data_IF_179736885625
#
_entry.id   IF_179736885625
#
_cell.length_a   1.000
_cell.length_b   1.000
_cell.length_c   1.000
_cell.angle_alpha   90.00
_cell.angle_beta   90.00
_cell.angle_gamma   90.00
#
_symmetry.space_group_name_H-M   'P 1'
#
loop_
_entity.id
_entity.type
_entity.pdbx_description
1 polymer ?
#
# COMPACT_ATOMS: atom_id res chain seq x y z
N UNK A 1 7.65 -6.12 -16.19
CA UNK A 1 8.90 -5.35 -15.37
C UNK A 1 10.07 -5.96 -15.80
N UNK A 2 11.43 -5.66 -15.75
CA UNK A 2 12.68 -5.72 -15.26
C UNK A 2 12.95 -6.60 -13.95
N UNK A 3 14.12 -7.69 -13.84
CA UNK A 3 14.49 -7.98 -12.35
C UNK A 3 14.25 -6.91 -11.06
N UNK A 4 15.23 -6.05 -11.84
CA UNK A 4 15.34 -4.74 -11.31
C UNK A 4 14.07 -3.57 -10.81
N UNK A 5 13.11 -3.85 -11.76
CA UNK A 5 11.80 -3.37 -11.36
C UNK A 5 11.25 -3.97 -10.28
N UNK A 6 11.30 -5.59 -10.32
CA UNK A 6 10.99 -6.04 -9.40
C UNK A 6 11.65 -6.00 -7.58
N UNK A 7 12.31 -5.56 -7.93
CA UNK A 7 13.89 -4.55 -6.05
C UNK A 7 12.80 -3.87 -6.35
N UNK A 8 12.49 -2.83 -7.04
CA UNK A 8 12.21 -1.62 -6.55
C UNK A 8 10.53 -1.56 -6.10
N UNK A 9 10.17 -2.48 -6.67
CA UNK A 9 8.49 -2.75 -5.95
C UNK A 9 8.34 -3.55 -4.98
N UNK A 10 9.28 -4.59 -4.49
CA UNK A 10 9.62 -5.70 -3.26
C UNK A 10 8.74 -5.05 -2.35
N UNK A 11 8.97 -4.09 -1.48
CA UNK A 11 7.84 -3.70 -0.36
C UNK A 11 6.82 -3.99 -0.99
N UNK A 12 6.34 -2.81 -1.70
CA UNK A 12 4.79 -3.30 -2.56
C UNK A 12 4.19 -4.90 -3.05
N UNK A 13 5.34 -5.81 -3.29
CA UNK A 13 4.54 -7.51 -3.84
C UNK A 13 4.78 -7.94 -2.81
N UNK A 14 5.62 -7.42 -1.03
CA UNK A 14 5.61 -8.06 -0.29
C UNK A 14 4.31 -8.01 0.50
N UNK A 15 3.80 -6.73 0.84
CA UNK A 15 2.86 -6.36 1.54
C UNK A 15 1.36 -7.16 0.93
N UNK A 16 1.34 -7.20 -0.89
CA UNK A 16 0.31 -7.81 -1.69
C UNK A 16 0.54 -9.31 -1.15
N UNK A 17 1.56 -9.94 -1.09
CA UNK A 17 1.62 -11.48 -1.05
C UNK A 17 1.32 -11.67 0.86
N UNK A 18 1.99 -10.64 1.66
CA UNK A 18 1.27 -10.91 3.08
C UNK A 18 -0.07 -10.76 3.54
N UNK A 19 -1.05 -9.74 2.94
CA UNK A 19 -2.33 -9.38 2.95
C UNK A 19 -2.79 -10.66 1.93
N UNK A 20 -2.88 -10.67 1.39
CA UNK A 20 -3.19 -11.65 -0.13
C UNK A 20 -3.47 -10.78 -0.86
N UNK A 21 -4.49 -11.10 -2.23
CA UNK A 21 -5.01 -10.80 -2.82
C UNK A 21 -6.45 -11.44 -3.01
N UNK A 22 -7.77 -10.41 -3.73
CA UNK A 22 -9.07 -10.71 -3.90
C UNK A 22 -9.31 -11.54 -5.18
N UNK A 23 -8.85 -11.00 -6.52
CA UNK A 23 -8.47 -11.17 -7.89
C UNK A 23 -7.14 -11.77 -8.14
N UNK A 24 -6.45 -12.77 -9.22
CA UNK A 24 -5.52 -12.94 -9.94
C UNK A 24 -4.79 -11.35 -9.78
N UNK A 25 -3.73 -11.75 -9.30
CA UNK A 25 -2.65 -10.57 -9.87
C UNK A 25 -1.11 -11.09 -9.82
N UNK A 26 -0.89 -10.73 -11.12
CA UNK A 26 0.11 -11.45 -12.37
C UNK A 26 1.41 -10.24 -12.27
N UNK A 27 2.37 -10.83 -12.00
CA UNK A 27 3.41 -9.83 -12.07
C UNK A 27 4.28 -10.33 -13.59
N UNK A 28 4.20 -10.02 -14.79
CA UNK A 28 5.01 -10.05 -16.08
C UNK A 28 6.54 -9.70 -15.90
N UNK A 29 7.22 -10.58 -15.78
CA UNK A 29 9.09 -10.04 -15.02
C UNK A 29 9.85 -10.51 -16.77
N UNK A 30 10.60 -9.68 -17.23
CA UNK A 30 11.73 -9.78 -18.53
C UNK A 30 12.69 -9.88 -17.78
N UNK A 31 13.50 -11.01 -17.63
CA UNK A 31 14.69 -11.42 -16.75
C UNK A 31 15.90 -11.39 -18.48
N UNK A 32 16.83 -11.09 -17.51
CA UNK A 32 18.16 -10.42 -18.64
C UNK A 32 19.46 -11.66 -18.08
N UNK A 33 19.43 -12.65 -17.85
CA UNK A 33 20.15 -13.86 -17.09
C UNK A 33 21.83 -13.39 -17.68
N UNK A 34 21.78 -12.86 -19.03
CA UNK A 34 23.66 -12.99 -19.86
C UNK A 34 23.98 -11.05 -19.47
N UNK A 35 22.53 -10.65 -19.41
CA UNK A 35 23.04 -9.02 -19.43
C UNK A 35 23.31 -8.33 -20.42
N UNK A 36 22.25 -8.70 -21.90
CA UNK A 36 22.19 -7.92 -23.28
C UNK A 36 21.68 -6.76 -22.64
N UNK A 37 20.86 -6.32 -21.75
CA UNK A 37 20.61 -5.32 -21.83
C UNK A 37 20.15 -4.71 -20.75
N UNK A 38 20.57 -5.20 -19.96
CA UNK A 38 20.82 -4.84 -18.21
C UNK A 38 22.29 -4.27 -17.71
N UNK A 39 22.82 -3.20 -16.81
CA UNK A 39 23.76 -2.84 -16.07
C UNK A 39 23.94 -3.70 -15.67
N UNK A 40 23.74 -4.59 -14.98
CA UNK A 40 23.78 -5.38 -13.76
C UNK A 40 22.62 -7.19 -14.15
N UNK A 41 23.40 -7.89 -13.79
CA UNK A 41 22.75 -9.47 -13.64
C UNK A 41 22.24 -9.40 -12.78
N UNK A 42 20.96 -10.17 -12.08
CA UNK A 42 19.88 -10.19 -11.00
C UNK A 42 19.25 -11.23 -11.35
N UNK A 43 19.03 -12.47 -11.24
CA UNK A 43 17.85 -13.74 -11.54
C UNK A 43 16.74 -13.54 -10.92
N UNK A 44 15.86 -13.38 -11.42
CA UNK A 44 14.43 -13.04 -10.51
C UNK A 44 13.93 -14.49 -9.79
N UNK A 45 13.92 -15.35 -10.07
CA UNK A 45 13.92 -16.41 -9.36
C UNK A 45 14.42 -16.54 -7.79
N UNK A 46 15.62 -16.16 -7.62
CA UNK A 46 15.62 -16.13 -6.31
C UNK A 46 15.47 -14.83 -5.60
N UNK A 47 14.53 -13.86 -6.38
CA UNK A 47 13.88 -12.56 -5.44
C UNK A 47 12.46 -13.06 -5.30
N UNK A 48 12.54 -14.03 -6.65
CA UNK A 48 10.31 -14.28 -6.04
C UNK A 48 10.33 -15.31 -5.13
N UNK A 49 11.35 -16.56 -5.17
CA UNK A 49 11.89 -17.14 -3.81
C UNK A 49 11.77 -16.83 -2.61
N UNK A 50 12.90 -15.64 -2.20
CA UNK A 50 12.49 -14.56 -1.30
C UNK A 50 11.05 -13.96 -0.80
N UNK A 51 10.61 -13.92 -1.88
CA UNK A 51 9.00 -13.09 -1.47
C UNK A 51 8.14 -14.17 -1.22
N UNK A 52 8.35 -14.92 -1.60
CA UNK A 52 7.24 -15.84 -1.23
C UNK A 52 6.41 -15.91 -2.16
N UNK A 53 6.50 -16.30 -3.22
CA UNK A 53 5.73 -15.57 -4.28
C UNK A 53 5.56 -16.62 -5.39
N UNK A 54 4.50 -17.31 -6.00
CA UNK A 54 4.43 -18.51 -6.68
C UNK A 54 4.98 -18.39 -8.40
N UNK A 55 5.69 -18.62 -8.57
CA UNK A 55 5.85 -18.23 -10.37
C UNK A 55 6.19 -19.49 -11.27
N UNK A 56 6.15 -19.35 -12.51
CA UNK A 56 6.94 -19.95 -12.93
C UNK A 56 7.88 -19.18 -14.54
N UNK A 57 8.56 -19.90 -15.44
CA UNK A 57 9.35 -19.56 -15.92
C UNK A 57 8.63 -19.97 -17.32
N UNK A 58 8.44 -19.02 -18.26
CA UNK A 58 7.55 -19.46 -19.69
C UNK A 58 8.85 -18.89 -20.89
N UNK A 59 8.01 -19.22 -21.78
CA UNK A 59 9.14 -18.82 -23.15
C UNK A 59 7.64 -18.33 -24.43
N UNK A 60 8.39 -18.61 -25.31
CA UNK A 60 6.94 -17.92 -26.44
C UNK A 60 6.46 -19.31 -27.06
N UNK A 61 6.32 -20.13 -26.50
CA UNK A 61 5.75 -21.61 -27.10
C UNK A 61 4.84 -21.54 -26.51
N UNK A 62 5.14 -21.20 -25.09
CA UNK A 62 4.18 -21.56 -23.55
C UNK A 62 3.45 -20.57 -23.15
N UNK A 63 4.15 -19.38 -22.89
CA UNK A 63 3.64 -18.49 -22.35
C UNK A 63 1.74 -18.39 -22.34
N UNK A 64 1.09 -18.82 -23.41
CA UNK A 64 -0.40 -18.60 -23.47
C UNK A 64 -1.15 -18.97 -22.62
N UNK A 65 -0.18 -20.38 -22.49
CA UNK A 65 -0.90 -21.71 -21.32
C UNK A 65 -0.14 -21.60 -19.88
N UNK A 66 0.99 -20.83 -19.97
CA UNK A 66 1.86 -20.90 -18.76
C UNK A 66 0.72 -19.52 -17.77
N UNK A 67 0.79 -18.77 -18.82
CA UNK A 67 -0.39 -16.93 -18.33
C UNK A 67 -1.47 -17.51 -17.49
N UNK A 68 -2.75 -18.20 -18.25
CA UNK A 68 -3.80 -19.27 -17.81
C UNK A 68 -3.51 -19.71 -16.44
N UNK A 69 -2.23 -20.60 -16.43
CA UNK A 69 -2.18 -21.78 -15.31
C UNK A 69 -1.36 -20.81 -14.37
N UNK A 70 -1.03 -19.45 -14.80
CA UNK A 70 -0.37 -18.57 -13.28
C UNK A 70 -1.42 -17.54 -12.78
N UNK A 71 -2.59 -17.48 -13.27
CA UNK A 71 -3.88 -16.69 -12.93
C UNK A 71 -4.41 -17.23 -12.24
N UNK A 72 -5.31 -18.66 -12.75
CA UNK A 72 -5.60 -20.03 -12.29
C UNK A 72 -5.08 -20.16 -10.61
N UNK A 73 -3.82 -19.81 -10.37
CA UNK A 73 -3.13 -20.10 -9.47
C UNK A 73 -3.13 -19.54 -8.29
N UNK A 74 -2.77 -17.81 -8.76
CA UNK A 74 -2.93 -16.69 -8.08
C UNK A 74 -4.23 -16.37 -7.46
N UNK A 75 -5.62 -16.62 -8.15
CA UNK A 75 -7.02 -16.94 -7.84
C UNK A 75 -7.20 -18.03 -6.72
N UNK A 76 -6.60 -18.92 -7.39
CA UNK A 76 -7.44 -20.07 -5.89
C UNK A 76 -6.12 -20.45 -4.62
N UNK A 77 -5.00 -19.65 -4.49
CA UNK A 77 -4.23 -18.93 -3.68
C UNK A 77 -4.55 -17.73 -2.45
N UNK A 78 -5.15 -16.84 -3.59
CA UNK A 78 -5.36 -15.32 -3.31
C UNK A 78 -3.95 -14.60 -2.90
N UNK A 79 -3.18 -15.25 -3.91
CA UNK A 79 -1.56 -14.30 -3.30
C UNK A 79 -0.93 -13.81 -5.15
N UNK A 80 -0.62 -12.62 -5.16
CA UNK A 80 0.43 -12.35 -5.99
C UNK A 80 0.92 -13.69 -7.11
N UNK A 81 1.34 -13.52 -8.18
CA UNK A 81 2.09 -14.90 -8.69
C UNK A 81 2.97 -14.04 -9.76
N UNK A 82 3.88 -15.05 -10.54
CA UNK A 82 4.78 -14.28 -11.61
C UNK A 82 4.99 -14.85 -12.48
N UNK A 83 5.04 -14.77 -13.99
CA UNK A 83 5.33 -15.38 -15.09
C UNK A 83 6.98 -14.67 -15.01
N UNK A 84 8.14 -15.33 -15.33
CA UNK A 84 9.17 -14.80 -15.93
C UNK A 84 9.34 -15.55 -17.25
N UNK A 85 9.76 -14.25 -18.36
CA UNK A 85 10.25 -14.90 -19.91
C UNK A 85 11.71 -14.46 -19.80
N UNK A 86 12.60 -14.58 -20.47
CA UNK A 86 13.93 -14.46 -20.92
C UNK A 86 13.28 -13.32 -21.89
N UNK A 87 14.29 -11.92 -21.49
CA UNK A 87 14.07 -10.76 -22.16
C UNK A 87 15.15 -11.14 -23.63
N UNK A 88 15.51 -11.69 -23.76
CA UNK A 88 15.85 -11.68 -25.43
C UNK A 88 14.76 -12.44 -26.01
N UNK A 89 13.79 -13.14 -25.50
CA UNK A 89 12.46 -13.72 -26.06
C UNK A 89 11.08 -12.79 -26.11
N UNK A 90 11.40 -11.40 -25.28
CA UNK A 90 10.27 -10.24 -25.54
C UNK A 90 9.41 -9.84 -26.67
N UNK A 91 10.61 -10.13 -27.81
CA UNK A 91 10.49 -10.05 -28.88
C UNK A 91 9.95 -10.62 -29.86
N UNK A 92 9.33 -12.30 -29.39
CA UNK A 92 9.26 -13.00 -30.26
C UNK A 92 7.62 -13.61 -30.33
N UNK A 93 7.53 -13.59 -31.28
CA UNK A 93 6.40 -13.99 -31.90
C UNK A 93 5.81 -15.28 -30.68
N UNK A 94 4.86 -14.92 -29.76
CA UNK A 94 3.93 -15.75 -29.02
C UNK A 94 2.90 -16.37 -29.85
N UNK A 95 2.70 -18.12 -29.14
CA UNK A 95 1.34 -18.65 -29.82
C UNK A 95 0.40 -18.16 -29.06
N UNK A 96 -0.44 -17.78 -29.50
CA UNK A 96 -1.98 -17.44 -28.88
C UNK A 96 -2.55 -18.88 -28.72
N UNK A 97 -2.97 -18.30 -27.70
CA UNK A 97 -4.11 -19.71 -26.83
C UNK A 97 -5.72 -18.72 -26.61
N UNK A 98 -7.09 -20.05 -26.83
CA UNK A 98 -7.89 -19.30 -26.19
C UNK A 98 -7.79 -18.70 -25.14
N UNK A 99 -7.89 -17.53 -24.46
CA UNK A 99 -8.16 -17.31 -23.14
C UNK A 99 -9.26 -17.51 -22.62
N UNK A 100 -9.28 -18.55 -21.44
CA UNK A 100 -10.82 -18.51 -20.95
C UNK A 100 -11.53 -17.37 -20.35
N UNK A 101 -12.76 -17.20 -20.25
CA UNK A 101 -13.78 -16.13 -20.04
C UNK A 101 -12.86 -15.68 -18.11
N UNK A 102 -11.63 -14.75 -18.34
CA UNK A 102 -11.90 -14.67 -16.59
C UNK A 102 -13.59 -13.57 -15.74
N UNK A 103 -13.41 -14.99 -14.45
CA UNK A 103 -14.81 -14.54 -13.90
C UNK A 103 -14.57 -13.00 -13.33
N UNK A 104 -15.53 -12.15 -13.18
CA UNK A 104 -15.68 -10.66 -12.76
C UNK A 104 -14.92 -10.77 -11.40
N UNK A 105 -13.97 -9.95 -11.65
CA UNK A 105 -13.51 -9.69 -9.87
C UNK A 105 -14.14 -9.46 -9.09
N UNK A 106 -13.97 -10.22 -8.10
CA UNK A 106 -14.63 -9.85 -6.40
C UNK A 106 -14.68 -8.36 -6.45
N UNK A 107 -16.09 -7.89 -5.71
CA UNK A 107 -15.50 -6.05 -5.33
C UNK A 107 -14.87 -6.55 -4.28
N UNK A 108 -14.07 -5.09 -3.84
CA UNK A 108 -13.20 -4.98 -2.47
C UNK A 108 -14.18 -5.15 -1.65
N UNK A 109 -14.27 -5.23 -0.36
CA UNK A 109 -15.08 -5.63 1.23
C UNK A 109 -13.81 -5.02 2.07
N UNK A 110 -14.07 -4.18 2.53
CA UNK A 110 -12.93 -3.51 3.95
C UNK A 110 -12.89 -5.52 4.72
N UNK A 111 -12.07 -5.81 5.34
CA UNK A 111 -11.26 -6.56 6.29
C UNK A 111 -10.05 -6.32 6.81
N UNK A 112 -10.12 -5.68 8.05
CA UNK A 112 -9.08 -5.20 8.75
C UNK A 112 -8.15 -6.35 9.45
N UNK A 113 -9.00 -7.57 9.85
CA UNK A 113 -7.75 -8.87 10.05
C UNK A 113 -7.07 -9.23 9.03
N UNK A 114 -6.85 -8.84 7.73
CA UNK A 114 -6.57 -9.61 6.66
C UNK A 114 -5.50 -8.17 6.39
N UNK A 115 -5.87 -6.52 6.14
CA UNK A 115 -5.11 -5.72 5.62
C UNK A 115 -4.80 -4.96 6.46
N UNK A 116 -5.11 -4.88 7.68
CA UNK A 116 -4.16 -3.94 8.77
C UNK A 116 -2.70 -4.85 9.36
N UNK A 117 -2.03 -3.92 8.81
CA UNK A 117 -0.47 -4.45 9.28
C UNK A 117 0.10 -4.00 10.19
N UNK A 118 -0.93 -4.24 11.44
CA UNK A 118 -0.45 -4.05 13.09
C UNK A 118 0.12 -5.38 14.06
N UNK A 119 0.68 -4.82 15.16
CA UNK A 119 1.51 -6.67 15.89
C UNK A 119 0.39 -7.18 16.32
N UNK A 120 -0.78 -6.91 16.64
CA UNK A 120 -1.85 -7.36 16.77
C UNK A 120 -2.15 -8.52 16.34
N UNK A 121 -2.20 -8.41 14.81
CA UNK A 121 -2.61 -9.15 13.42
C UNK A 121 -1.42 -9.83 12.93
N UNK A 122 -0.15 -9.71 12.78
CA UNK A 122 0.98 -10.54 12.73
C UNK A 122 1.23 -11.56 12.20
N UNK A 123 0.73 -12.28 13.31
CA UNK A 123 1.16 -13.82 13.97
C UNK A 123 -0.20 -14.31 12.97
N UNK A 124 -1.51 -13.91 13.34
CA UNK A 124 -2.42 -14.73 12.30
C UNK A 124 -2.40 -14.78 10.64
N UNK A 125 -1.91 -13.48 9.91
CA UNK A 125 -1.48 -13.00 9.36
C UNK A 125 -0.50 -14.19 8.37
N UNK A 126 0.19 -14.30 9.29
CA UNK A 126 1.65 -15.08 8.95
C UNK A 126 0.84 -16.88 8.85
N UNK A 127 0.40 -16.95 9.76
CA UNK A 127 -0.20 -18.20 9.40
C UNK A 127 -1.56 -18.75 8.25
N UNK A 128 -1.76 -17.47 8.40
CA UNK A 128 -2.89 -17.45 6.94
C UNK A 128 -2.13 -17.57 5.78
N UNK A 129 -0.48 -17.12 5.48
CA UNK A 129 0.52 -16.88 4.24
C UNK A 129 0.43 -18.30 4.17
N UNK A 130 1.14 -19.13 5.43
CA UNK A 130 1.44 -20.03 5.26
C UNK A 130 0.64 -21.79 5.00
N UNK A 131 -0.59 -21.06 5.48
CA UNK A 131 -2.19 -22.43 5.18
C UNK A 131 -2.06 -21.95 3.33
N UNK A 132 -2.37 -21.30 2.86
CA UNK A 132 -2.16 -20.45 1.54
C UNK A 132 -1.48 -21.12 0.66
N UNK A 133 0.07 -20.61 0.91
CA UNK A 133 1.27 -21.24 0.28
C UNK A 133 1.19 -23.21 0.38
N UNK A 134 0.90 -23.72 1.44
CA UNK A 134 0.86 -24.94 1.67
C UNK A 134 -0.86 -25.79 0.99
N UNK A 135 -1.52 -24.58 0.71
CA UNK A 135 -2.82 -25.52 -0.19
C UNK A 135 -3.78 -25.77 0.98
N UNK A 136 -3.38 -25.62 2.28
CA UNK A 136 -4.39 -25.91 3.21
C UNK A 136 -5.33 -24.63 3.73
N UNK A 137 -6.33 -25.27 4.86
CA UNK A 137 -7.35 -24.49 5.10
C UNK A 137 -6.50 -23.52 6.05
N UNK A 138 -7.32 -22.11 5.56
CA UNK A 138 -6.27 -21.17 6.86
C UNK A 138 -7.01 -21.24 8.19
N UNK A 139 -5.90 -20.84 9.20
CA UNK A 139 -7.10 -20.50 10.48
C UNK A 139 -7.81 -19.20 10.79
N UNK A 140 -8.87 -20.10 11.49
CA UNK A 140 -10.36 -19.24 11.83
C UNK A 140 -9.45 -17.57 11.92
N UNK A 141 -9.90 -16.01 11.64
CA UNK A 141 -9.63 -14.80 12.07
C UNK A 141 -9.91 -14.57 13.46
N UNK A 142 -9.26 -14.30 14.25
CA UNK A 142 -9.32 -13.60 15.85
C UNK A 142 -10.06 -12.72 15.28
N UNK A 143 -11.01 -12.49 16.81
CA UNK A 143 -11.73 -11.64 17.09
C UNK A 143 -11.14 -10.23 16.91
N UNK A 144 -11.32 -9.18 16.15
CA UNK A 144 -10.71 -7.39 15.99
C UNK A 144 -10.51 -6.69 17.31
N UNK A 145 -9.36 -6.33 17.47
CA UNK A 145 -9.13 -5.66 18.11
C UNK A 145 -9.73 -4.49 18.72
N UNK A 146 -10.26 -3.71 19.63
CA UNK A 146 -10.78 -2.47 19.96
C UNK A 146 -10.02 -1.43 20.30
N UNK A 147 -9.63 -0.56 19.72
CA UNK A 147 -8.94 0.68 20.20
C UNK A 147 -8.59 1.04 21.74
N UNK A 148 -7.39 1.09 22.68
CA UNK A 148 -6.42 0.80 21.90
C UNK A 148 -6.09 -0.80 22.47
N UNK A 149 -6.83 -2.01 22.71
CA UNK A 149 -6.22 -2.97 23.15
C UNK A 149 -5.45 -3.51 22.12
N UNK A 150 -4.45 -4.59 21.96
CA UNK A 150 -3.15 -5.10 21.33
C UNK A 150 -2.23 -4.12 21.10
N UNK A 151 -2.32 -2.98 21.25
CA UNK A 151 -1.37 -2.33 20.88
C UNK A 151 -0.16 -2.31 21.93
N UNK A 152 0.90 -1.76 21.41
CA UNK A 152 1.88 -2.17 22.22
C UNK A 152 2.34 -0.69 23.19
N UNK A 153 1.89 -0.63 24.63
CA UNK A 153 1.91 0.12 25.29
C UNK A 153 2.94 1.69 25.23
N UNK A 154 4.07 0.85 24.36
CA UNK A 154 5.07 2.56 24.52
C UNK A 154 4.76 3.17 23.03
N UNK A 155 3.19 2.78 22.46
CA UNK A 155 2.85 3.76 21.20
C UNK A 155 1.64 4.50 21.87
N UNK A 156 0.98 4.49 22.92
CA UNK A 156 0.03 5.13 23.42
C UNK A 156 0.38 6.83 23.58
N UNK A 157 1.66 7.12 23.89
CA UNK A 157 1.48 8.67 24.21
C UNK A 157 1.30 9.50 22.27
N UNK A 158 1.75 8.74 21.72
CA UNK A 158 1.61 9.52 20.07
C UNK A 158 0.13 9.55 19.71
N UNK A 159 -0.44 7.83 19.96
CA UNK A 159 -1.78 7.63 19.50
C UNK A 159 -2.56 8.69 20.21
N UNK A 160 -2.84 8.84 21.39
CA UNK A 160 -3.41 10.11 21.95
C UNK A 160 -3.58 11.29 21.80
N UNK A 161 -2.07 11.72 20.86
CA UNK A 161 -1.97 13.05 20.55
C UNK A 161 -2.35 12.96 19.09
N UNK A 162 -2.78 11.78 18.63
CA UNK A 162 -3.35 11.81 17.24
C UNK A 162 -4.80 11.65 17.09
N UNK A 163 -5.14 11.31 18.53
CA UNK A 163 -7.09 11.11 18.61
C UNK A 163 -7.92 11.83 17.96
N UNK A 164 -7.44 13.24 18.37
CA UNK A 164 -8.99 14.65 18.16
C UNK A 164 -8.99 14.11 16.74
N UNK A 165 -7.69 14.60 15.65
CA UNK A 165 -7.66 14.58 14.47
C UNK A 165 -8.70 13.20 13.78
N UNK A 166 -8.10 12.13 14.94
CA UNK A 166 -9.05 10.72 14.23
C UNK A 166 -9.97 10.35 13.86
N UNK A 167 -10.32 10.86 15.39
CA UNK A 167 -11.90 11.08 15.30
C UNK A 167 -12.91 11.98 14.53
N UNK A 168 -12.11 13.66 13.69
CA UNK A 168 -12.87 14.14 12.63
C UNK A 168 -13.01 13.28 11.64
N UNK A 169 -11.50 12.59 11.45
CA UNK A 169 -11.20 12.10 9.93
C UNK A 169 -12.32 11.06 9.81
N UNK A 170 -12.57 9.99 11.16
CA UNK A 170 -13.34 8.65 11.02
C UNK A 170 -14.83 9.52 10.75
N UNK A 171 -15.11 10.39 11.34
CA UNK A 171 -16.38 11.14 10.70
C UNK A 171 -16.53 11.57 9.66
N UNK A 172 -15.37 11.56 8.60
CA UNK A 172 -15.62 12.05 7.12
C UNK A 172 -14.86 11.38 6.40
N UNK A 173 -14.26 10.13 6.71
CA UNK A 173 -13.42 9.31 5.85
C UNK A 173 -14.62 8.92 4.81
N UNK A 174 -13.96 8.28 3.76
CA UNK A 174 -14.90 7.80 2.51
C UNK A 174 -14.69 6.46 2.12
N UNK A 175 -15.02 6.13 1.14
CA UNK A 175 -15.22 4.85 0.75
C UNK A 175 -14.14 3.75 1.02
N UNK A 176 -12.59 4.51 0.80
CA UNK A 176 -11.16 3.81 0.89
C UNK A 176 -10.33 4.42 1.50
N UNK A 177 -9.67 4.25 2.01
CA UNK A 177 -8.35 4.91 2.75
C UNK A 177 -7.19 3.78 3.10
N UNK A 178 -6.40 4.39 2.65
CA UNK A 178 -4.95 3.51 2.72
C UNK A 178 -3.86 4.37 3.56
N UNK A 179 -3.58 3.32 4.28
CA UNK A 179 -2.44 3.74 5.55
C UNK A 179 -0.47 3.08 5.09
N UNK A 180 -0.14 4.19 5.52
CA UNK A 180 1.16 3.88 5.66
C UNK A 180 1.25 2.88 7.07
N UNK A 181 2.33 1.76 7.09
CA UNK A 181 2.87 1.24 8.29
C UNK A 181 3.26 2.32 9.42
N UNK A 182 2.75 1.97 10.32
CA UNK A 182 2.96 2.73 11.57
C UNK A 182 2.66 2.70 12.50
N UNK A 183 2.60 3.99 13.72
CA UNK A 183 1.69 4.01 14.51
C UNK A 183 0.41 4.62 14.54
N UNK A 184 0.09 5.47 13.22
CA UNK A 184 -1.50 5.77 12.76
C UNK A 184 -2.16 4.73 12.40
N UNK A 185 -2.04 3.75 11.52
CA UNK A 185 -2.26 2.45 11.47
C UNK A 185 -3.19 1.48 12.41
N UNK A 186 -2.94 1.81 13.83
CA UNK A 186 -3.76 1.20 14.69
C UNK A 186 -5.28 2.21 14.45
N UNK A 187 -5.32 3.52 14.20
CA UNK A 187 -6.58 3.64 14.16
C UNK A 187 -7.59 3.19 13.05
N UNK A 188 -7.14 2.21 12.11
CA UNK A 188 -7.49 0.77 11.30
C UNK A 188 -8.66 0.03 12.04
N UNK A 189 -8.28 0.05 13.83
CA UNK A 189 -9.22 -0.55 14.50
C UNK A 189 -10.86 0.26 14.75
N UNK A 190 -11.59 -0.48 15.49
CA UNK A 190 -12.97 -0.12 16.11
C UNK A 190 -12.54 0.89 17.55
N UNK A 191 -13.15 1.97 17.95
CA UNK A 191 -13.91 2.51 16.89
C UNK A 191 -13.80 3.47 16.02
N UNK A 192 -12.69 3.54 15.38
CA UNK A 192 -12.21 4.56 14.64
C UNK A 192 -12.83 4.16 13.29
N UNK A 193 -12.34 2.95 13.09
CA UNK A 193 -12.38 2.40 11.81
C UNK A 193 -11.56 2.90 10.60
N UNK A 194 -11.00 3.94 10.66
CA UNK A 194 -10.49 4.98 10.03
C UNK A 194 -9.86 4.76 8.49
N UNK A 195 -8.89 3.83 8.50
CA UNK A 195 -8.07 2.94 7.51
C UNK A 195 -8.18 1.64 7.16
N UNK A 196 -8.07 1.59 5.80
CA UNK A 196 -8.88 0.22 5.61
C UNK A 196 -7.77 -0.89 4.89
N UNK A 197 -6.70 -0.27 4.88
CA UNK A 197 -5.60 -1.13 4.41
C UNK A 197 -4.38 -0.22 4.28
N UNK A 198 -3.43 -1.44 5.47
CA UNK A 198 -2.06 -0.75 5.56
C UNK A 198 -0.95 -1.12 4.65
N UNK A 199 -0.40 -0.60 3.69
CA UNK A 199 0.91 -0.77 3.25
C UNK A 199 2.14 -0.48 3.63
N UNK A 200 3.48 -0.27 3.07
CA UNK A 200 4.53 -0.11 3.71
C UNK A 200 4.88 1.40 3.46
N UNK A 201 5.80 2.12 4.27
CA UNK A 201 6.12 3.43 4.35
C UNK A 201 6.38 3.97 2.86
N UNK A 202 5.31 4.92 2.69
CA UNK A 202 5.48 5.87 1.48
C UNK A 202 4.50 5.45 0.20
N UNK A 203 3.85 3.71 0.58
CA UNK A 203 3.54 3.45 0.15
C UNK A 203 1.30 3.65 -0.26
N UNK A 204 0.91 4.14 0.73
CA UNK A 204 -0.42 4.60 1.08
C UNK A 204 -0.70 5.54 -0.17
N UNK A 205 0.11 6.21 -0.52
CA UNK A 205 0.09 7.16 -1.74
C UNK A 205 -0.96 6.45 -3.10
N UNK A 206 0.27 5.92 -3.26
CA UNK A 206 0.36 5.06 -4.82
C UNK A 206 -0.80 4.16 -4.62
N UNK A 207 -0.97 3.90 -3.63
CA UNK A 207 -2.11 2.52 -3.28
C UNK A 207 -3.56 3.41 -3.27
N UNK A 208 -3.51 4.72 -2.90
CA UNK A 208 -4.77 5.33 -3.19
C UNK A 208 -5.19 5.97 -4.22
N UNK A 209 -4.10 6.17 -5.10
CA UNK A 209 -3.82 5.93 -6.49
C UNK A 209 -4.37 5.17 -7.65
N UNK A 210 -4.25 4.01 -7.10
CA UNK A 210 -4.91 2.82 -7.64
C UNK A 210 -5.96 2.26 -7.26
N UNK A 211 -6.79 2.99 -6.04
CA UNK A 211 -7.74 2.71 -5.73
C UNK A 211 -8.92 3.59 -6.46
N UNK A 212 -8.21 4.55 -6.74
CA UNK A 212 -8.73 5.94 -7.36
C UNK A 212 -9.02 5.31 -8.87
N UNK A 213 -8.11 4.82 -9.45
CA UNK A 213 -8.14 4.25 -10.65
C UNK A 213 -8.82 3.24 -11.15
N UNK A 214 -9.03 1.96 -10.29
CA UNK A 214 -10.29 1.30 -9.97
C UNK A 214 -11.69 1.62 -9.49
N UNK A 215 -11.58 3.07 -9.25
CA UNK A 215 -13.16 3.25 -9.57
C UNK A 215 -13.30 3.93 -8.06
N UNK A 216 -12.61 4.14 -7.39
CA UNK A 216 -12.90 4.62 -5.51
C UNK A 216 -12.31 6.05 -5.74
N UNK A 217 -13.21 6.79 -6.34
CA UNK A 217 -12.97 8.44 -6.59
C UNK A 217 -12.67 9.25 -5.47
N UNK A 218 -13.06 8.99 -4.31
CA UNK A 218 -13.09 9.40 -2.62
C UNK A 218 -12.15 8.91 -1.96
N UNK A 219 -11.21 8.10 -2.78
CA UNK A 219 -9.83 7.59 -2.18
C UNK A 219 -9.03 8.90 -1.26
N UNK A 220 -8.49 8.05 0.49
CA UNK A 220 -7.62 9.10 0.90
C UNK A 220 -6.45 8.03 0.57
N UNK A 221 -5.40 8.83 1.49
CA UNK A 221 -3.97 8.51 1.71
C UNK A 221 -3.65 9.08 2.91
N UNK A 222 -3.23 8.44 3.98
CA UNK A 222 -2.80 8.40 5.26
C UNK A 222 -1.16 7.98 5.77
N UNK A 223 -0.56 9.28 5.35
CA UNK A 223 1.08 9.18 5.74
C UNK A 223 1.77 9.97 6.92
N UNK A 224 2.97 9.48 7.36
CA UNK A 224 4.06 9.83 8.27
C UNK A 224 4.85 10.68 7.56
N UNK A 225 4.92 12.20 8.01
CA UNK A 225 6.02 13.00 7.39
C UNK A 225 7.81 12.34 6.80
N UNK A 226 8.09 11.44 7.65
CA UNK A 226 9.14 10.43 7.87
C UNK A 226 9.17 9.22 6.58
N UNK A 227 7.60 9.00 6.11
CA UNK A 227 7.32 8.13 4.93
C UNK A 227 7.41 8.85 4.08
N UNK A 228 6.64 10.21 4.26
CA UNK A 228 6.54 10.86 2.61
C UNK A 228 8.17 11.18 2.48
N UNK A 229 9.04 11.70 3.23
CA UNK A 229 10.25 12.12 2.73
C UNK A 229 11.29 10.96 1.63
N UNK A 230 11.06 9.59 2.65
CA UNK A 230 11.22 8.99 2.13
C UNK A 230 11.14 7.85 1.18
N UNK A 231 9.99 8.00 0.40
CA UNK A 231 8.99 7.55 -0.29
C UNK A 231 7.80 8.12 -1.04
N UNK A 232 7.04 8.52 -0.42
CA UNK A 232 5.28 8.84 -0.55
C UNK A 232 5.51 10.07 -1.21
N UNK A 233 6.84 11.13 -1.33
CA UNK A 233 6.03 12.11 -2.09
C UNK A 233 7.01 11.70 -3.79
N UNK A 234 7.10 10.38 -4.04
CA UNK A 234 6.96 9.76 -5.26
C UNK A 234 5.57 9.90 -5.55
N UNK A 235 5.06 9.36 -4.85
CA UNK A 235 3.43 9.30 -4.99
C UNK A 235 2.57 10.50 -5.54
N UNK A 236 2.95 11.40 -4.79
CA UNK A 236 2.34 12.91 -5.01
C UNK A 236 2.98 13.59 -6.47
N UNK A 237 3.73 12.85 -6.76
CA UNK A 237 4.54 13.00 -8.26
C UNK A 237 3.60 12.67 -9.00
N UNK A 238 3.45 11.45 -8.83
CA UNK A 238 2.55 10.72 -9.37
C UNK A 238 1.09 10.47 -9.72
N UNK A 239 0.35 11.64 -8.43
CA UNK A 239 -0.97 11.50 -8.61
C UNK A 239 -0.74 12.51 -9.30
N UNK A 240 -0.21 14.12 -9.48
CA UNK A 240 0.02 15.11 -10.05
C UNK A 240 -0.11 14.94 -11.60
N UNK A 241 1.54 13.99 -11.81
CA UNK A 241 1.24 13.60 -13.45
C UNK A 241 0.01 12.60 -13.98
N UNK A 242 -0.41 11.83 -13.30
CA UNK A 242 -1.91 11.51 -13.81
C UNK A 242 -3.23 12.63 -13.55
N UNK A 243 -3.16 13.41 -13.23
CA UNK A 243 -4.01 14.47 -12.46
C UNK A 243 -5.19 13.84 -12.25
N UNK A 244 -4.84 12.78 -10.81
CA UNK A 244 -5.63 12.59 -9.89
C UNK A 244 -5.93 13.45 -8.80
N UNK A 245 -7.45 13.43 -8.49
CA UNK A 245 -7.55 14.51 -7.43
C UNK A 245 -7.94 13.34 -6.38
N UNK A 246 -6.46 13.19 -6.23
CA UNK A 246 -6.44 12.46 -4.10
C UNK A 246 -6.27 13.05 -3.30
N UNK A 247 -6.84 12.74 -2.52
CA UNK A 247 -6.73 13.38 -0.52
C UNK A 247 -5.72 12.75 0.07
N UNK A 248 -5.20 13.78 0.78
CA UNK A 248 -3.98 13.01 1.44
C UNK A 248 -3.76 13.54 2.86
N UNK A 249 -3.62 13.09 3.81
CA UNK A 249 -3.38 13.32 5.31
C UNK A 249 -1.90 13.23 5.64
N UNK A 250 -1.23 14.02 5.71
CA UNK A 250 0.12 13.87 6.04
C UNK A 250 0.04 14.53 7.60
N UNK A 251 0.63 13.47 8.12
CA UNK A 251 0.88 13.67 9.99
C UNK A 251 2.72 13.86 9.86
N UNK A 252 2.33 15.79 9.95
CA UNK A 252 3.63 15.92 10.28
C UNK A 252 4.53 16.49 11.85
N UNK A 253 4.81 15.13 12.60
CA UNK A 253 5.31 15.40 13.56
C UNK A 253 6.65 15.20 14.25
N UNK A 254 6.98 15.61 13.27
CA UNK A 254 8.68 15.89 13.13
C UNK A 254 10.04 14.34 13.37
N UNK A 255 9.37 13.51 13.04
CA UNK A 255 10.33 11.96 13.63
C UNK A 255 9.32 10.58 12.99
N UNK A 256 10.44 9.60 12.77
CA UNK A 256 9.90 8.50 12.48
C UNK A 256 9.91 7.80 14.27
N UNK A 257 8.70 8.05 14.28
CA UNK A 257 7.94 7.30 15.99
C UNK A 257 8.12 5.68 16.23
N UNK A 258 8.35 4.73 15.29
CA UNK A 258 8.39 3.15 15.33
C UNK A 258 9.75 2.78 15.11
N UNK A 259 10.22 3.40 14.23
CA UNK A 259 11.81 2.83 13.89
C UNK A 259 13.14 3.71 14.75
N UNK A 260 12.76 4.25 15.57
CA UNK A 260 14.44 4.85 16.58
C UNK A 260 13.99 6.24 16.55
N UNK A 261 13.22 7.06 16.40
CA UNK A 261 12.94 8.59 16.40
C UNK A 261 13.79 9.01 15.80
N UNK A 262 14.13 8.99 14.49
CA UNK A 262 15.03 10.01 13.74
C UNK A 262 13.95 10.80 13.16
N UNK A 263 14.76 12.28 13.79
CA UNK A 263 14.44 13.57 12.83
C UNK A 263 13.59 14.00 11.98
N UNK A 264 12.58 14.38 11.54
CA UNK A 264 12.36 14.88 10.25
C UNK A 264 12.39 16.32 10.26
N UNK A 265 13.26 17.14 9.89
CA UNK A 265 13.46 18.37 9.93
C UNK A 265 12.05 19.07 9.28
N UNK A 266 11.35 20.35 10.27
CA UNK A 266 10.19 20.96 8.98
C UNK A 266 10.29 21.59 7.82
N UNK A 267 12.17 22.02 7.59
CA UNK A 267 12.39 22.40 6.81
C UNK A 267 12.63 22.13 5.00
N UNK A 268 12.74 20.80 5.69
CA UNK A 268 12.66 19.64 4.49
C UNK A 268 11.43 19.36 4.18
N UNK A 269 10.72 18.95 5.13
CA UNK A 269 9.36 19.37 4.80
C UNK A 269 8.45 20.24 3.63
N UNK A 270 8.60 21.24 4.20
CA UNK A 270 8.71 22.45 3.68
C UNK A 270 8.96 22.74 2.26
N UNK A 271 9.97 22.30 1.90
CA UNK A 271 11.30 22.53 0.90
C UNK A 271 10.34 21.43 -0.28
N UNK A 272 10.03 20.39 0.64
CA UNK A 272 9.19 19.34 -0.69
C UNK A 272 7.83 19.36 -1.14
N UNK A 273 6.65 20.43 -0.24
CA UNK A 273 5.54 20.33 -0.15
C UNK A 273 5.90 22.02 -1.30
N UNK A 274 6.66 22.83 -1.12
CA UNK A 274 6.59 24.14 -2.09
C UNK A 274 6.28 23.81 -3.11
N UNK A 275 6.52 23.46 -4.09
CA UNK A 275 6.40 22.82 -5.52
C UNK A 275 4.67 22.77 -5.31
N UNK A 276 3.46 22.18 -4.48
CA UNK A 276 2.28 22.09 -4.21
C UNK A 276 1.52 23.16 -3.50
N UNK A 277 1.96 24.44 -3.41
CA UNK A 277 1.37 24.90 -2.54
C UNK A 277 -0.12 24.80 -2.58
N UNK A 278 -0.46 25.10 -3.70
CA UNK A 278 -1.87 25.19 -4.44
C UNK A 278 -2.95 24.01 -3.71
N UNK A 279 -2.16 22.55 -3.75
CA UNK A 279 -2.87 21.70 -3.13
C UNK A 279 -2.67 21.37 -1.13
N UNK A 280 -2.14 22.25 -0.69
CA UNK A 280 -2.13 22.52 0.65
C UNK A 280 -3.23 22.67 1.47
N UNK A 281 -3.60 22.12 2.26
CA UNK A 281 -4.31 22.65 3.43
C UNK A 281 -4.23 22.54 4.57
N UNK A 282 -3.70 23.23 5.16
CA UNK A 282 -2.70 23.66 6.50
C UNK A 282 -3.99 23.33 7.27
N UNK A 283 -3.21 22.69 8.71
CA UNK A 283 -3.54 22.09 10.21
C UNK A 283 -2.58 22.47 11.31
N UNK A 284 -2.85 23.99 11.82
CA UNK A 284 -1.20 23.99 12.23
C UNK A 284 -1.97 23.59 14.00
N UNK A 285 -2.87 23.25 14.09
CA UNK A 285 -3.46 22.90 15.73
C UNK A 285 -4.24 21.63 15.46
N UNK A 286 -3.96 20.76 15.08
CA UNK A 286 -4.13 18.83 15.19
C UNK A 286 -4.72 18.05 16.27
N UNK A 287 -4.85 18.99 17.72
CA UNK A 287 -5.31 18.69 18.80
C UNK A 287 -6.39 19.38 18.78
N UNK A 288 -7.07 20.64 18.52
CA UNK A 288 -8.20 21.16 18.53
C UNK A 288 -9.31 20.32 17.53
N UNK A 289 -10.31 19.42 18.09
CA UNK A 289 -11.20 19.07 17.00
C UNK A 289 -11.64 19.40 15.71
N UNK A 290 -12.06 21.00 15.84
CA UNK A 290 -12.97 21.70 15.41
C UNK A 290 -11.76 22.36 14.50
N UNK A 291 -10.43 22.26 14.53
CA UNK A 291 -9.78 22.82 13.86
C UNK A 291 -9.20 21.44 12.44
N UNK A 292 -9.66 20.49 12.71
CA UNK A 292 -9.43 19.58 12.05
C UNK A 292 -11.03 19.33 11.70
N UNK A 293 -11.77 19.37 12.06
CA UNK A 293 -13.17 19.15 10.99
C UNK A 293 -12.89 20.50 10.13
N UNK A 294 -12.84 21.17 10.15
CA UNK A 294 -12.54 22.27 9.44
C UNK A 294 -11.78 22.07 7.95
N UNK A 295 -10.51 21.47 8.30
CA UNK A 295 -9.38 21.19 7.43
C UNK A 295 -10.22 20.41 6.59
N UNK A 296 -10.36 19.30 7.62
CA UNK A 296 -11.00 18.22 6.53
C UNK A 296 -11.98 18.18 5.78
N UNK A 297 -12.73 19.10 6.07
CA UNK A 297 -14.34 19.39 5.59
C UNK A 297 -13.86 20.31 4.28
N UNK A 298 -13.15 21.58 4.47
CA UNK A 298 -12.25 22.14 3.01
C UNK A 298 -11.58 20.92 2.17
N UNK A 299 -11.04 19.98 2.39
CA UNK A 299 -10.29 19.16 1.74
C UNK A 299 -11.30 18.61 0.69
N UNK A 300 -12.80 18.05 1.78
CA UNK A 300 -13.41 16.96 1.01
C UNK A 300 -14.36 17.57 -0.23
N UNK A 301 -14.59 19.06 -0.14
CA UNK A 301 -15.01 20.29 -0.87
C UNK A 301 -14.37 20.50 -2.22
N UNK A 302 -13.01 19.78 -2.03
CA UNK A 302 -12.65 20.02 -3.06
C UNK A 302 -12.38 19.45 -4.16
N UNK A 303 -12.18 19.02 -5.24
CA UNK A 303 -12.57 18.52 -6.74
C UNK A 303 -11.26 17.93 -7.24
N UNK A 304 -10.10 18.42 -6.57
CA UNK A 304 -8.33 18.06 -7.06
C UNK A 304 -7.28 17.77 -5.86
N UNK A 305 -6.66 17.32 -6.32
CA UNK A 305 -5.40 17.32 -5.54
C UNK A 305 -5.24 17.71 -4.23
N UNK A 306 -5.57 17.20 -3.22
CA UNK A 306 -5.65 17.93 -1.38
C UNK A 306 -4.60 17.29 -0.96
N UNK A 307 -3.70 18.26 0.13
CA UNK A 307 -3.31 17.65 1.12
C UNK A 307 -2.76 18.15 2.64
N UNK A 308 -3.56 17.80 3.37
CA UNK A 308 -3.81 18.01 4.63
C UNK A 308 -2.72 17.93 5.35
N UNK A 309 -1.72 18.87 5.59
CA UNK A 309 -0.73 18.90 6.26
C UNK A 309 -0.87 19.58 7.64
N UNK A 310 -0.71 18.01 8.76
CA UNK A 310 -1.56 18.15 10.40
C UNK A 310 0.30 18.75 11.14
N UNK A 311 0.26 19.62 11.38
CA UNK A 311 1.41 19.93 11.77
C UNK A 311 1.31 20.15 13.64
N UNK A 312 2.18 18.78 14.37
CA UNK A 312 2.04 17.96 15.37
C UNK A 312 2.94 18.99 16.66
N UNK A 313 3.14 19.87 17.53
CA UNK A 313 3.77 20.35 18.37
C UNK A 313 4.91 19.17 18.83
N UNK A 314 6.10 19.67 18.48
CA UNK A 314 7.11 18.29 19.15
C UNK A 314 6.98 17.91 20.08
N UNK A 315 7.31 16.29 20.38
CA UNK A 315 6.89 15.21 21.81
C UNK A 315 7.28 15.82 22.79
#
# INVERSE_FOLDING_TARGET
>A
MKTHGLLKAANAVSDAVFCGTTAAFVLVIADDPTGIQSDSVIAAGPVLDALELPWVASGPATIGCDLSRIVARSERLGLPAAIVIDAADASTPAVATDAEPVPPSPTYRRDPVRHLLVPALIRHQRAVLSARLAGTDPPPPPPLPRFPDGIPPRWRPALDRYAPLFRAFAARRSSFTAGDIGISSCYGFPPYDAIDVVTYMGGAIPLAIGAHLAGRTDAWAVTGDFSFISAGHLGLLEAVAREVPLRILLLANGQAETTGGQPVPSSLLDRVLDGYADAIVPLDDPLDEHACEHALKETVSRDELSVVVARFPPP
#
